data_IF_498840888358
#
_entry.id   IF_498840888358
#
_cell.length_a   1.000
_cell.length_b   1.000
_cell.length_c   1.000
_cell.angle_alpha   90.00
_cell.angle_beta   90.00
_cell.angle_gamma   90.00
#
_symmetry.space_group_name_H-M   'P 1'
#
loop_
_entity.id
_entity.type
_entity.pdbx_description
1 polymer ?
#
# COMPACT_ATOMS: atom_id res chain seq x y z
N UNK A 1 -16.75 -11.44 -6.23
CA UNK A 1 -15.32 -11.38 -7.20
C UNK A 1 -14.60 -10.02 -6.51
N UNK A 2 -12.72 -11.21 -6.78
CA UNK A 2 -12.12 -10.35 -6.07
C UNK A 2 -11.45 -8.84 -6.80
N UNK A 3 -12.40 -7.41 -5.92
CA UNK A 3 -12.36 -6.37 -6.64
C UNK A 3 -10.52 -5.47 -6.60
N UNK A 4 -9.76 -6.16 -6.14
CA UNK A 4 -8.47 -5.70 -5.82
C UNK A 4 -7.37 -5.97 -6.82
N UNK A 5 -7.30 -6.14 -7.71
CA UNK A 5 -6.71 -6.53 -8.55
C UNK A 5 -7.05 -5.22 -9.87
N UNK A 6 -8.58 -4.75 -9.86
CA UNK A 6 -9.13 -3.74 -10.78
C UNK A 6 -8.49 -2.55 -10.28
N UNK A 7 -8.81 -2.41 -8.62
CA UNK A 7 -8.06 -1.42 -7.65
C UNK A 7 -7.10 -1.17 -7.90
N UNK A 8 -5.62 -2.23 -8.28
CA UNK A 8 -4.01 -1.91 -8.71
C UNK A 8 -4.17 -1.33 -9.39
N UNK A 9 -5.05 -1.74 -11.00
CA UNK A 9 -5.20 -1.50 -12.35
C UNK A 9 -5.32 0.12 -11.99
N UNK A 10 -6.44 0.84 -11.22
CA UNK A 10 -6.73 2.16 -11.58
C UNK A 10 -5.62 2.89 -10.92
N UNK A 11 -5.22 2.72 -9.65
CA UNK A 11 -4.25 3.33 -8.89
C UNK A 11 -2.77 3.49 -9.64
N UNK A 12 -2.73 2.30 -10.64
CA UNK A 12 -1.28 2.28 -11.22
C UNK A 12 -1.72 3.56 -12.00
N UNK A 13 -2.84 3.32 -13.08
CA UNK A 13 -3.25 3.87 -14.47
C UNK A 13 -2.89 5.67 -13.69
N UNK A 14 -3.81 5.80 -12.67
CA UNK A 14 -3.65 7.16 -11.89
C UNK A 14 -2.46 7.41 -11.71
N UNK A 15 -1.50 6.96 -11.04
CA UNK A 15 -0.25 7.31 -10.77
C UNK A 15 0.65 7.81 -11.66
N UNK A 16 0.23 6.56 -12.79
CA UNK A 16 0.92 7.27 -14.17
C UNK A 16 0.74 8.62 -14.75
N UNK A 17 -0.82 8.81 -14.61
CA UNK A 17 -1.87 10.05 -15.52
C UNK A 17 -0.88 11.31 -14.40
N UNK A 18 -0.67 11.38 -13.12
CA UNK A 18 -0.34 12.06 -12.11
C UNK A 18 1.36 12.27 -12.25
N UNK A 19 2.26 11.50 -12.62
CA UNK A 19 3.58 11.52 -13.22
C UNK A 19 4.52 11.18 -12.12
N UNK A 20 3.60 10.49 -10.51
CA UNK A 20 3.77 10.30 -9.17
C UNK A 20 4.55 8.95 -9.38
N UNK A 21 4.46 8.01 -10.37
CA UNK A 21 4.89 6.67 -11.39
C UNK A 21 5.89 6.23 -11.89
N UNK A 22 7.14 6.85 -11.63
CA UNK A 22 8.15 6.45 -12.18
C UNK A 22 9.83 6.22 -11.15
N UNK A 23 10.04 5.21 -11.14
CA UNK A 23 11.10 4.94 -10.41
C UNK A 23 12.70 5.19 -11.01
N UNK A 24 12.48 5.48 -12.37
CA UNK A 24 14.11 6.52 -13.38
C UNK A 24 14.14 7.89 -12.64
N UNK A 25 12.72 8.18 -12.36
CA UNK A 25 13.09 9.89 -11.92
C UNK A 25 12.87 9.82 -10.57
N UNK A 26 13.62 8.97 -9.56
CA UNK A 26 13.48 9.51 -8.01
C UNK A 26 11.79 9.34 -7.21
N UNK A 27 10.58 8.63 -8.47
CA UNK A 27 9.63 8.36 -7.76
C UNK A 27 9.27 7.15 -7.34
N UNK A 28 7.89 6.69 -6.96
CA UNK A 28 7.69 5.20 -6.61
C UNK A 28 7.45 4.33 -7.95
N UNK A 29 7.78 3.31 -7.56
CA UNK A 29 7.51 1.95 -8.46
C UNK A 29 6.44 1.94 -8.45
N UNK A 30 6.30 0.90 -9.87
CA UNK A 30 4.69 0.29 -9.96
C UNK A 30 4.96 -0.94 -8.74
N UNK A 31 5.80 -1.79 -8.14
CA UNK A 31 6.05 -2.57 -7.55
C UNK A 31 5.62 -1.71 -5.96
N UNK A 32 5.76 -0.26 -5.78
CA UNK A 32 6.21 0.18 -4.31
C UNK A 32 4.24 0.74 -4.20
N UNK A 33 3.50 0.86 -5.43
CA UNK A 33 2.62 1.38 -5.42
C UNK A 33 1.74 0.30 -5.25
N UNK A 34 1.98 -1.23 -5.67
CA UNK A 34 1.10 -2.70 -5.18
C UNK A 34 1.67 -2.51 -4.15
N UNK A 35 2.25 -2.43 -3.13
CA UNK A 35 3.06 -2.58 -1.72
C UNK A 35 1.39 -1.81 -1.04
N UNK A 36 1.61 -0.46 -1.10
CA UNK A 36 0.81 0.36 -0.76
C UNK A 36 -1.37 0.08 -0.91
N UNK A 37 -1.50 -0.58 -2.17
CA UNK A 37 -2.59 -1.09 -2.38
C UNK A 37 -2.50 -2.46 -1.83
N UNK A 38 -2.03 -3.17 -1.52
CA UNK A 38 -1.68 -4.35 -0.55
C UNK A 38 -1.92 -4.10 0.78
N UNK A 39 -1.76 -3.09 1.46
CA UNK A 39 -1.56 -2.51 2.62
C UNK A 39 -2.90 -1.67 2.98
N UNK A 40 -3.33 -0.80 2.22
CA UNK A 40 -4.68 -0.26 2.06
C UNK A 40 -5.70 -1.49 2.38
N UNK A 41 -5.77 -2.58 1.25
CA UNK A 41 -6.57 -3.77 1.83
C UNK A 41 -6.43 -4.70 2.63
N UNK A 42 -5.51 -4.93 3.17
CA UNK A 42 -5.67 -5.67 4.20
C UNK A 42 -5.33 -5.05 5.64
N UNK A 43 -5.28 -3.71 6.03
CA UNK A 43 -5.12 -3.49 7.33
C UNK A 43 -5.86 -1.45 7.74
N UNK A 44 -6.62 -1.26 6.21
CA UNK A 44 -7.34 -0.07 6.17
C UNK A 44 -8.55 -0.12 6.03
N UNK A 45 -8.81 -0.99 4.98
CA UNK A 45 -10.11 -1.69 4.68
C UNK A 45 -10.56 -2.45 5.96
N UNK A 46 -12.44 -2.11 6.07
CA UNK A 46 -13.17 -3.30 7.14
C UNK A 46 -14.73 -3.06 6.52
N UNK A 47 -14.27 -4.87 6.03
CA UNK A 47 -13.73 -5.72 6.80
C UNK A 47 -12.57 -5.77 5.41
N UNK A 48 -11.11 -6.74 6.01
CA UNK A 48 -10.39 -6.71 4.74
C UNK A 48 -10.42 -7.54 3.94
N UNK A 49 -9.58 -7.21 2.52
CA UNK A 49 -10.04 -7.29 1.08
C UNK A 49 -9.03 -8.22 0.76
N UNK A 50 -8.09 -8.51 1.11
CA UNK A 50 -6.86 -9.15 0.74
C UNK A 50 -6.53 -9.30 2.34
N UNK A 51 -5.73 -10.87 2.59
CA UNK A 51 -5.58 -11.42 3.52
C UNK A 51 -4.14 -11.17 4.03
N UNK A 52 -3.65 -11.43 5.31
CA UNK A 52 -2.37 -11.11 5.58
C UNK A 52 -2.08 -12.34 5.47
N UNK A 53 -0.95 -12.87 4.68
CA UNK A 53 -0.73 -13.99 4.34
C UNK A 53 0.74 -14.65 5.32
N UNK A 54 1.26 -13.76 6.11
CA UNK A 54 2.25 -14.01 7.16
C UNK A 54 1.53 -14.43 7.89
N UNK A 55 0.50 -13.76 8.51
CA UNK A 55 -0.32 -13.93 9.64
C UNK A 55 -1.13 -15.22 9.66
N UNK A 56 -1.54 -16.18 7.92
CA UNK A 56 -2.27 -16.80 8.02
C UNK A 56 -1.47 -18.12 8.24
N UNK A 57 -0.48 -18.13 7.52
CA UNK A 57 0.87 -18.97 7.24
C UNK A 57 1.78 -19.05 7.87
N UNK A 58 2.17 -18.75 8.98
CA UNK A 58 3.77 -17.44 9.84
C UNK A 58 5.00 -19.11 9.39
N UNK A 59 4.67 -20.25 9.09
CA UNK A 59 5.89 -21.37 8.84
C UNK A 59 5.93 -21.13 7.08
N UNK A 60 5.35 -21.04 6.48
CA UNK A 60 5.31 -20.62 5.09
C UNK A 60 6.17 -19.89 4.81
N UNK A 61 6.26 -18.25 5.64
CA UNK A 61 6.62 -16.60 4.92
C UNK A 61 8.18 -16.83 5.82
N UNK A 62 8.33 -17.97 6.70
CA UNK A 62 9.72 -17.96 7.46
C UNK A 62 10.93 -17.69 6.40
N UNK A 63 11.42 -17.06 6.38
CA UNK A 63 12.72 -16.75 5.79
C UNK A 63 13.43 -17.65 5.34
N UNK A 64 13.43 -18.99 5.27
CA UNK A 64 14.41 -20.09 5.21
C UNK A 64 13.17 -20.94 4.44
N UNK A 65 11.90 -20.83 4.20
CA UNK A 65 11.48 -21.47 3.57
C UNK A 65 10.39 -20.88 2.49
N UNK A 66 10.59 -19.49 2.50
CA UNK A 66 9.86 -19.17 1.32
C UNK A 66 10.26 -18.98 -0.16
N UNK A 67 11.25 -19.91 -0.33
CA UNK A 67 11.91 -20.54 -1.93
C UNK A 67 11.04 -21.70 -1.80
N UNK A 68 10.89 -22.28 -0.62
CA UNK A 68 10.15 -23.82 -0.81
C UNK A 68 8.67 -24.20 -0.84
N UNK A 69 8.13 -22.48 -0.61
CA UNK A 69 6.42 -22.71 -1.09
C UNK A 69 5.91 -22.95 -1.76
N UNK A 70 5.43 -23.99 -1.99
CA UNK A 70 4.78 -24.34 -3.51
C UNK A 70 3.58 -23.33 -3.65
N UNK A 71 3.33 -22.75 -4.95
CA UNK A 71 2.33 -21.64 -5.04
C UNK A 71 1.46 -22.21 -5.23
N UNK A 72 0.87 -23.35 -5.39
CA UNK A 72 -0.32 -23.80 -5.25
C UNK A 72 -1.03 -24.04 -3.99
N UNK A 73 0.14 -24.05 -2.57
CA UNK A 73 -0.55 -25.14 -1.13
C UNK A 73 -1.04 -23.52 -0.71
N UNK A 74 -0.38 -22.36 -0.79
CA UNK A 74 -0.82 -20.93 -0.72
C UNK A 74 -1.99 -20.84 -0.99
N UNK A 75 -2.14 -20.76 -2.01
CA UNK A 75 -3.63 -20.61 -2.93
C UNK A 75 -4.54 -21.23 -2.22
N UNK A 76 -4.63 -22.58 -2.15
CA UNK A 76 -5.40 -23.73 -2.04
C UNK A 76 -5.58 -23.37 -0.14
N UNK A 77 -4.76 -22.76 0.65
CA UNK A 77 -4.87 -22.19 1.46
C UNK A 77 -5.95 -20.68 2.05
N UNK A 78 -5.43 -20.02 1.07
CA UNK A 78 -5.94 -19.01 1.10
C UNK A 78 -7.39 -19.01 0.74
N UNK A 79 -7.74 -19.89 0.00
CA UNK A 79 -9.02 -20.08 -0.43
C UNK A 79 -9.95 -20.25 0.43
N UNK A 80 -9.34 -21.36 1.27
CA UNK A 80 -9.90 -22.18 2.21
C UNK A 80 -10.64 -21.79 3.45
N UNK A 81 -9.63 -20.26 3.58
CA UNK A 81 -10.42 -19.59 4.94
C UNK A 81 -11.08 -18.22 3.78
N UNK A 82 -12.37 -18.43 4.35
CA UNK A 82 -13.21 -17.27 3.19
C UNK A 82 -12.94 -16.19 3.94
N UNK A 83 -12.60 -15.37 3.65
CA UNK A 83 -12.42 -13.58 4.32
C UNK A 83 -13.86 -12.85 4.36
N UNK A 84 -14.28 -12.45 5.65
CA UNK A 84 -15.98 -11.76 5.56
C UNK A 84 -15.66 -10.94 4.05
N UNK A 85 -16.86 -10.81 3.62
CA UNK A 85 -17.26 -9.72 2.61
C UNK A 85 -16.91 -8.46 2.61
N UNK A 86 -16.43 -7.83 1.73
CA UNK A 86 -16.12 -6.30 1.64
C UNK A 86 -17.32 -6.09 0.44
N UNK A 87 -18.13 -5.02 0.87
CA UNK A 87 -19.29 -4.44 0.20
C UNK A 87 -18.78 -3.33 -1.12
N UNK A 88 -17.27 -2.90 -0.64
CA UNK A 88 -16.82 -1.61 -1.38
C UNK A 88 -16.99 -1.44 -2.95
N UNK A 89 -17.44 -0.90 -3.47
CA UNK A 89 -16.90 -0.88 -4.74
C UNK A 89 -15.32 -0.76 -5.34
N UNK A 90 -15.17 -0.88 -6.15
CA UNK A 90 -13.63 -0.16 -6.86
C UNK A 90 -13.41 1.35 -7.16
N UNK A 91 -14.50 1.71 -6.94
CA UNK A 91 -14.75 3.60 -6.92
C UNK A 91 -14.41 4.35 -5.51
N UNK A 92 -15.26 3.56 -5.00
CA UNK A 92 -15.21 3.60 -3.41
C UNK A 92 -13.55 3.15 -2.52
N UNK A 93 -13.50 1.90 -3.15
CA UNK A 93 -11.84 1.67 -2.29
C UNK A 93 -10.90 2.70 -3.19
N UNK A 94 -10.93 3.22 -4.06
CA UNK A 94 -10.16 4.35 -4.74
C UNK A 94 -10.30 5.15 -3.88
N UNK A 95 -11.52 6.10 -4.04
CA UNK A 95 -11.51 6.80 -3.21
C UNK A 95 -11.21 6.89 -1.79
N UNK A 96 -11.06 6.11 -0.79
CA UNK A 96 -10.14 5.39 0.38
C UNK A 96 -8.75 5.68 0.50
N UNK A 97 -8.46 4.75 -0.68
CA UNK A 97 -7.23 4.58 -1.20
C UNK A 97 -6.36 6.16 -1.21
N UNK A 98 -6.89 7.11 -1.81
CA UNK A 98 -6.81 8.96 -2.05
C UNK A 98 -6.98 9.24 -0.60
N UNK A 99 -7.80 8.83 -0.11
CA UNK A 99 -8.38 9.78 1.45
C UNK A 99 -7.09 8.88 2.49
N UNK A 100 -6.67 7.78 2.91
CA UNK A 100 -5.91 7.47 3.23
C UNK A 100 -4.12 8.08 3.08
N UNK A 101 -3.95 7.78 2.24
CA UNK A 101 -2.98 8.34 1.66
C UNK A 101 -2.43 9.98 1.56
N UNK A 102 -3.20 11.03 1.25
CA UNK A 102 -3.33 11.80 1.33
C UNK A 102 -3.23 12.54 2.72
N UNK A 103 -3.63 11.72 3.61
CA UNK A 103 -3.14 12.02 5.49
C UNK A 103 -2.25 11.05 5.84
N UNK A 104 -1.88 10.28 5.30
CA UNK A 104 -0.57 9.20 5.75
C UNK A 104 0.62 10.00 6.25
N UNK A 105 0.86 10.13 7.27
CA UNK A 105 1.72 10.85 8.14
C UNK A 105 3.45 10.25 7.54
N UNK A 106 4.00 10.15 6.74
CA UNK A 106 5.26 9.91 6.16
C UNK A 106 6.33 10.39 6.88
N UNK A 107 6.36 11.81 7.72
CA UNK A 107 7.92 11.92 8.28
C UNK A 107 7.62 10.81 9.75
N UNK A 108 6.42 10.39 10.40
CA UNK A 108 6.87 9.44 11.68
C UNK A 108 6.31 8.00 11.12
N UNK A 109 5.61 7.75 10.10
CA UNK A 109 5.53 6.64 10.04
C UNK A 109 6.38 5.67 8.32
N UNK A 110 6.38 4.57 8.64
CA UNK A 110 6.19 3.42 7.26
C UNK A 110 5.07 2.43 7.25
N UNK A 111 5.42 1.85 5.96
CA UNK A 111 4.45 0.79 5.76
C UNK A 111 5.03 -0.57 5.96
N UNK A 112 4.61 -1.42 7.05
CA UNK A 112 4.73 -3.05 7.07
C UNK A 112 3.63 -3.76 6.12
N UNK A 113 4.27 -4.29 5.04
CA UNK A 113 3.09 -4.95 4.32
C UNK A 113 2.87 -6.21 5.03
N UNK A 114 4.11 -6.95 5.55
CA UNK A 114 4.21 -8.06 6.34
C UNK A 114 3.00 -8.35 7.47
N UNK A 115 3.46 -7.57 8.21
CA UNK A 115 2.10 -7.43 9.52
C UNK A 115 1.39 -6.75 9.28
N UNK A 116 1.07 -6.21 8.56
CA UNK A 116 -0.44 -5.22 7.93
C UNK A 116 -0.52 -4.20 8.39
N UNK A 117 0.60 -3.42 9.16
CA UNK A 117 0.33 -2.07 9.77
C UNK A 117 1.18 -1.00 9.12
N UNK A 118 1.23 0.13 10.05
CA UNK A 118 1.91 1.50 9.83
C UNK A 118 3.17 1.11 11.23
N UNK A 119 4.37 1.64 10.81
CA UNK A 119 4.98 1.10 11.85
C UNK A 119 6.11 2.80 12.58
N UNK A 120 6.48 3.10 13.43
CA UNK A 120 6.88 4.49 13.69
C UNK A 120 8.28 4.24 12.88
N UNK A 121 8.87 5.17 12.40
CA UNK A 121 10.24 5.57 11.50
C UNK A 121 11.42 5.72 12.65
N UNK A 122 12.17 4.68 12.71
CA UNK A 122 13.39 4.61 13.62
C UNK A 122 14.45 5.16 13.05
N UNK A 123 14.82 6.46 12.95
CA UNK A 123 15.89 7.47 12.63
C UNK A 123 17.00 7.39 13.26
N UNK A 124 17.63 6.07 12.72
CA UNK A 124 19.24 5.82 13.23
C UNK A 124 19.78 5.83 12.54
N UNK A 125 21.30 6.59 12.82
CA UNK A 125 21.79 7.32 12.35
C UNK A 125 22.76 6.97 11.68
N UNK A 126 22.24 5.40 10.99
CA UNK A 126 22.51 5.08 9.79
C UNK A 126 21.56 4.30 8.64
N UNK A 127 20.70 4.86 9.20
CA UNK A 127 19.85 4.42 7.86
C UNK A 127 20.02 5.58 7.04
N UNK A 128 20.59 5.67 6.24
CA UNK A 128 20.34 6.71 4.50
C UNK A 128 19.08 7.47 4.57
N UNK A 129 19.18 9.14 4.96
CA UNK A 129 17.49 9.90 4.93
C UNK A 129 16.43 9.08 4.20
N UNK A 130 15.62 7.93 4.54
CA UNK A 130 14.38 7.41 3.33
C UNK A 130 13.78 8.04 3.76
N UNK A 131 13.11 9.08 2.80
CA UNK A 131 11.65 10.08 2.71
C UNK A 131 10.83 9.14 2.93
N UNK A 132 10.54 8.04 1.72
CA UNK A 132 9.05 6.71 1.95
C UNK A 132 9.55 5.68 2.10
N UNK A 133 9.01 4.96 3.26
CA UNK A 133 9.58 3.73 3.71
C UNK A 133 8.26 2.88 3.49
N UNK A 134 8.19 2.00 2.79
CA UNK A 134 7.48 0.49 2.27
C UNK A 134 8.22 -0.85 2.24
N UNK A 135 8.45 -0.91 3.28
CA UNK A 135 8.58 -3.24 3.74
C UNK A 135 8.00 -4.15 2.93
N UNK A 136 8.97 -4.23 1.80
CA UNK A 136 8.04 -5.64 1.34
C UNK A 136 7.91 -6.72 2.25
N UNK A 137 7.03 -7.66 2.01
CA UNK A 137 6.85 -8.88 3.12
C UNK A 137 8.09 -9.91 3.04
N UNK A 138 8.79 -9.75 2.09
CA UNK A 138 9.76 -11.09 2.20
C UNK A 138 11.36 -10.85 2.38
N UNK A 139 11.86 -10.09 1.44
CA UNK A 139 13.36 -9.47 1.78
C UNK A 139 13.74 -8.68 3.05
N UNK A 140 12.14 -7.72 3.24
CA UNK A 140 12.34 -6.55 4.38
C UNK A 140 13.17 -5.53 4.14
N UNK A 141 13.01 -5.06 2.57
CA UNK A 141 13.62 -3.74 1.88
C UNK A 141 13.00 -2.99 1.84
N UNK A 142 13.31 -1.58 2.07
CA UNK A 142 12.55 -0.79 1.38
C UNK A 142 12.04 -0.42 -0.61
N UNK A 143 10.75 -0.99 -0.50
CA UNK A 143 10.56 -0.99 -1.95
C UNK A 143 10.04 0.64 -2.17
N UNK A 144 10.17 1.30 -1.50
CA UNK A 144 10.55 2.99 -1.71
C UNK A 144 11.74 3.67 -2.32
N UNK A 145 12.79 3.15 -2.06
CA UNK A 145 14.03 3.49 -1.86
C UNK A 145 14.93 4.16 -3.24
N UNK A 146 14.08 4.23 -4.10
CA UNK A 146 13.80 5.10 -5.26
C UNK A 146 13.73 6.62 -5.15
N UNK A 147 12.84 6.97 -3.84
CA UNK A 147 12.63 8.54 -3.66
C UNK A 147 13.45 8.71 -2.47
N UNK A 148 14.60 9.24 -3.18
CA UNK A 148 15.76 9.91 -2.66
C UNK A 148 15.91 11.07 -2.25
N UNK A 149 15.15 12.08 -2.69
CA UNK A 149 15.06 13.39 -1.93
C UNK A 149 13.98 14.12 -1.00
N UNK A 150 13.90 14.52 -0.25
CA UNK A 150 12.72 15.53 0.44
C UNK A 150 12.00 15.85 -0.67
N UNK A 151 11.96 16.53 -2.17
CA UNK A 151 11.85 17.51 -3.18
C UNK A 151 10.92 16.11 -3.32
N UNK A 152 11.06 14.68 -3.73
CA UNK A 152 10.29 14.02 -4.58
C UNK A 152 9.36 13.22 -3.41
N UNK A 153 9.83 13.00 -2.05
CA UNK A 153 8.81 12.66 -1.10
C UNK A 153 7.57 13.99 -1.37
N UNK A 154 7.83 15.07 -1.29
CA UNK A 154 6.82 16.12 -1.37
C UNK A 154 5.86 15.95 -2.36
N UNK A 155 6.76 16.01 -3.54
CA UNK A 155 6.06 15.85 -4.70
C UNK A 155 5.00 15.07 -4.74
N UNK A 156 5.55 13.75 -4.32
CA UNK A 156 4.05 12.61 -4.82
C UNK A 156 3.24 13.40 -3.08
N UNK A 157 3.80 13.59 -2.10
CA UNK A 157 2.45 13.30 -1.10
C UNK A 157 1.62 14.84 -1.39
N UNK A 158 2.46 15.97 -2.45
CA UNK A 158 1.40 16.79 -2.37
C UNK A 158 0.51 16.60 -4.02
N UNK A 159 0.99 15.67 -4.32
CA UNK A 159 -0.04 15.67 -5.61
C UNK A 159 -1.17 14.88 -4.98
N UNK A 160 -0.84 13.66 -3.84
CA UNK A 160 -2.04 12.55 -3.53
C UNK A 160 -3.11 13.72 -2.95
N UNK A 161 -2.11 14.68 -1.81
CA UNK A 161 -2.94 15.77 -1.02
C UNK A 161 -4.23 17.03 -2.57
N UNK A 162 -3.47 17.17 -2.95
CA UNK A 162 -4.20 17.55 -4.31
C UNK A 162 -4.92 17.43 -5.45
N UNK A 163 -5.21 16.00 -4.97
CA UNK A 163 -5.81 15.05 -5.84
C UNK A 163 -7.22 15.02 -4.72
N UNK A 164 -6.81 14.80 -3.35
CA UNK A 164 -7.85 14.16 -2.30
C UNK A 164 -8.77 15.75 -2.08
N UNK A 165 -7.82 17.11 -2.10
CA UNK A 165 -8.35 18.21 -2.33
C UNK A 165 -9.72 18.65 -2.63
N UNK A 166 -9.32 18.18 -4.31
CA UNK A 166 -10.32 18.15 -5.42
C UNK A 166 -11.64 16.90 -5.54
N UNK A 167 -11.28 15.67 -4.56
CA UNK A 167 -12.44 15.24 -4.48
C UNK A 167 -13.13 15.28 -3.65
N UNK A 168 -12.79 15.97 -2.36
CA UNK A 168 -13.76 15.80 -1.24
C UNK A 168 -13.80 17.25 -0.82
N UNK A 169 -12.97 18.25 -1.27
CA UNK A 169 -13.46 19.81 -0.90
C UNK A 169 -14.38 20.07 -1.92
N UNK A 170 -13.72 19.93 -2.77
CA UNK A 170 -14.59 20.74 -4.18
C UNK A 170 -15.44 19.49 -4.65
N UNK A 171 -15.98 18.52 -4.47
CA UNK A 171 -17.11 17.37 -5.10
C UNK A 171 -17.58 17.31 -3.95
N UNK A 172 -17.94 18.06 -3.22
CA UNK A 172 -19.07 17.91 -1.65
C UNK A 172 -18.90 15.96 -1.28
N UNK A 173 -18.00 15.37 -1.17
CA UNK A 173 -17.50 14.71 -0.68
C UNK A 173 -17.44 14.11 0.48
N UNK A 174 -18.41 13.64 1.31
CA UNK A 174 -17.43 13.37 2.93
C UNK A 174 -16.78 11.98 3.37
N UNK A 175 -15.11 12.50 3.97
CA UNK A 175 -14.35 11.05 4.07
C UNK A 175 -15.08 10.25 4.63
N UNK A 176 -15.54 10.88 5.85
CA UNK A 176 -15.90 10.00 6.70
C UNK A 176 -17.17 8.68 6.18
N UNK A 177 -17.74 9.28 5.21
CA UNK A 177 -18.82 8.18 4.43
C UNK A 177 -17.91 6.97 4.03
N UNK A 178 -16.71 6.49 4.18
CA UNK A 178 -16.49 5.66 3.11
C UNK A 178 -15.79 4.52 3.96
N UNK A 179 -15.47 4.51 4.92
CA UNK A 179 -14.48 3.61 6.01
C UNK A 179 -14.68 3.42 7.91
#
# INVERSE_FOLDING_TARGET
>A
MTEWPKLNLVVKRWATKLGILNSFDGLLSSFSFTMMVIHFLQSVCTPPIVPNLDKLFPSAFERSHVWTLHHNECIDMAIKKRMPENGLSVAELFLGFIAYYASFPWDDMGIDVRHGKRHERNYSLEDEAEFIVIEEPYERYNSARTVCSEYDEYAISQSIKAVARNIFEKGSLEPEVLF
#
